data_IF_216457249816
#
_entry.id   IF_216457249816
#
_cell.length_a   1.000
_cell.length_b   1.000
_cell.length_c   1.000
_cell.angle_alpha   90.00
_cell.angle_beta   90.00
_cell.angle_gamma   90.00
#
_symmetry.space_group_name_H-M   'P 1'
#
loop_
_entity.id
_entity.type
_entity.pdbx_description
1 polymer ?
#
# COMPACT_ATOMS: atom_id res chain seq x y z
N UNK A 1 11.58 46.02 1.79
CA UNK A 1 10.89 44.52 2.39
C UNK A 1 10.46 44.32 1.34
N UNK A 2 11.07 42.80 0.26
CA UNK A 2 10.51 41.89 -0.51
C UNK A 2 9.68 41.11 0.67
N UNK A 3 8.54 40.81 0.24
CA UNK A 3 7.42 39.67 0.97
C UNK A 3 7.73 39.06 0.00
N UNK A 4 8.22 37.78 0.03
CA UNK A 4 8.37 36.46 -0.56
C UNK A 4 7.17 35.58 -0.35
N UNK A 5 6.50 35.15 -1.28
CA UNK A 5 5.17 34.62 -0.86
C UNK A 5 6.14 33.17 -0.38
N UNK A 6 5.87 32.30 1.42
CA UNK A 6 5.71 31.34 1.59
C UNK A 6 4.91 30.28 1.12
N UNK A 7 5.30 29.74 -0.34
CA UNK A 7 4.33 28.68 -1.51
C UNK A 7 4.51 27.54 0.02
N UNK A 8 3.21 26.78 0.91
CA UNK A 8 3.40 26.14 1.51
C UNK A 8 2.93 24.98 0.71
N UNK A 9 4.01 23.89 0.27
CA UNK A 9 3.85 23.07 -0.66
C UNK A 9 3.41 21.64 -0.13
N UNK A 10 2.16 22.17 0.08
CA UNK A 10 0.69 20.99 0.28
C UNK A 10 1.36 19.39 -0.43
N UNK A 11 1.71 18.45 0.38
CA UNK A 11 1.92 17.26 -0.69
C UNK A 11 1.02 16.88 -1.49
N UNK A 12 0.80 16.24 -3.00
CA UNK A 12 0.34 16.28 -3.76
C UNK A 12 -1.36 14.84 -3.18
N UNK A 13 -2.04 15.67 -3.59
CA UNK A 13 -3.62 14.20 -2.91
C UNK A 13 -4.30 13.81 -4.54
N UNK A 14 -3.79 12.58 -4.49
CA UNK A 14 -4.04 11.58 -5.39
C UNK A 14 -5.58 10.75 -5.55
N UNK A 15 -6.65 10.70 -6.41
CA UNK A 15 -7.92 10.10 -6.57
C UNK A 15 -7.40 8.51 -6.33
N UNK A 16 -8.94 7.39 -6.15
CA UNK A 16 -8.27 6.25 -6.15
C UNK A 16 -8.25 5.34 -7.46
N UNK A 17 -8.53 6.32 -8.51
CA UNK A 17 -7.75 6.13 -9.99
C UNK A 17 -6.31 6.09 -10.71
N UNK A 18 -5.59 7.60 -9.73
CA UNK A 18 -4.05 7.50 -9.98
C UNK A 18 -3.75 7.04 -8.86
N UNK A 19 -3.81 6.24 -7.83
CA UNK A 19 -3.04 5.76 -6.65
C UNK A 19 -3.11 4.43 -7.34
N UNK A 20 -4.13 3.71 -7.72
CA UNK A 20 -4.31 2.43 -8.28
C UNK A 20 -3.31 2.47 -9.64
N UNK A 21 -2.92 2.97 -10.37
CA UNK A 21 -2.01 3.97 -11.48
C UNK A 21 -0.45 3.92 -11.08
N UNK A 22 -0.25 4.61 -9.51
CA UNK A 22 0.83 4.47 -9.26
C UNK A 22 1.78 3.31 -8.13
N UNK A 23 0.48 2.50 -7.69
CA UNK A 23 1.27 1.11 -6.93
C UNK A 23 1.93 0.51 -7.59
N UNK A 24 1.83 -0.23 -9.05
CA UNK A 24 2.49 -0.78 -9.68
C UNK A 24 3.95 -0.37 -10.25
N UNK A 25 3.87 0.81 -10.30
CA UNK A 25 5.16 1.42 -10.64
C UNK A 25 5.87 1.57 -9.30
N UNK A 26 5.60 1.57 -7.83
CA UNK A 26 5.98 1.64 -6.45
C UNK A 26 6.93 0.21 -6.48
N UNK A 27 5.76 -0.87 -6.69
CA UNK A 27 6.90 -2.16 -7.06
C UNK A 27 7.71 -2.42 -7.74
N UNK A 28 7.67 -2.10 -9.03
CA UNK A 28 8.48 -2.38 -10.29
C UNK A 28 10.06 -1.44 -10.02
N UNK A 29 9.41 -0.12 -9.24
CA UNK A 29 11.47 0.13 -9.33
C UNK A 29 11.94 -0.57 -7.84
N UNK A 30 10.99 -1.41 -7.60
CA UNK A 30 12.02 -2.29 -6.23
C UNK A 30 12.83 -3.40 -6.65
N UNK A 31 13.68 -3.87 -7.16
CA UNK A 31 14.20 -5.42 -7.79
C UNK A 31 13.88 -6.55 -6.34
N UNK A 32 13.70 -5.88 -4.61
CA UNK A 32 13.38 -6.79 -4.06
C UNK A 32 12.22 -7.16 -3.52
N UNK A 33 10.83 -6.27 -4.67
CA UNK A 33 9.61 -6.67 -4.39
C UNK A 33 9.04 -7.88 -4.84
N UNK A 34 7.85 -8.29 -4.09
CA UNK A 34 7.61 -9.74 -4.59
C UNK A 34 6.16 -9.33 -5.91
N UNK A 35 6.31 -10.24 -6.34
CA UNK A 35 5.30 -9.98 -8.00
C UNK A 35 3.80 -9.45 -7.46
N UNK A 36 3.65 -8.21 -8.03
CA UNK A 36 2.36 -7.41 -7.61
C UNK A 36 0.90 -8.21 -8.79
N UNK A 37 -0.31 -9.04 -8.30
CA UNK A 37 -1.18 -9.47 -9.02
C UNK A 37 -2.05 -8.64 -8.68
N UNK A 38 -2.30 -8.22 -8.08
CA UNK A 38 -3.49 -7.05 -8.38
C UNK A 38 -3.48 -5.69 -7.27
N UNK A 39 -4.50 -4.91 -7.36
CA UNK A 39 -4.51 -3.54 -6.45
C UNK A 39 -6.21 -2.98 -6.56
N UNK A 40 -6.78 -2.95 -5.26
CA UNK A 40 -8.10 -2.88 -5.73
C UNK A 40 -8.32 -1.93 -4.42
N UNK A 41 -9.43 -0.63 -4.89
CA UNK A 41 -9.80 0.15 -3.76
C UNK A 41 -11.03 0.24 -3.53
N UNK A 42 -11.86 -0.07 -2.66
CA UNK A 42 -13.11 -0.24 -2.02
C UNK A 42 -13.75 0.09 -0.97
N UNK A 43 -14.94 0.07 -0.87
CA UNK A 43 -15.86 0.19 0.88
C UNK A 43 -16.43 -1.44 1.40
N UNK A 44 -16.12 -1.69 2.23
CA UNK A 44 -16.56 -2.53 3.30
C UNK A 44 -17.13 -1.96 4.48
N UNK A 45 -17.27 -2.89 5.40
CA UNK A 45 -18.33 -3.01 6.74
C UNK A 45 -17.99 -1.90 7.31
N UNK A 46 -15.96 -2.14 7.68
CA UNK A 46 -14.95 -1.61 8.05
C UNK A 46 -14.22 0.12 7.99
N UNK A 47 -15.14 0.06 6.90
CA UNK A 47 -14.32 1.22 6.09
C UNK A 47 -13.51 1.31 4.51
N UNK A 48 -12.91 1.99 4.23
CA UNK A 48 -12.63 1.95 3.22
C UNK A 48 -11.03 1.74 3.00
N UNK A 49 -11.16 0.89 2.39
CA UNK A 49 -9.92 -0.17 2.13
C UNK A 49 -8.81 -0.44 1.00
N UNK A 50 -7.90 0.11 1.19
CA UNK A 50 -6.28 -0.69 -0.03
C UNK A 50 -6.23 -1.72 0.32
N UNK A 51 -6.02 -2.51 -1.02
CA UNK A 51 -5.51 -4.01 -0.69
C UNK A 51 -4.74 -4.22 -1.89
N UNK A 52 -3.43 -5.03 -1.51
CA UNK A 52 -2.98 -5.45 -2.70
C UNK A 52 -3.18 -6.83 -2.25
N UNK A 53 -2.92 -7.41 -3.86
CA UNK A 53 -2.12 -8.96 -4.50
C UNK A 53 -0.88 -9.19 -4.69
N UNK A 54 -0.07 -9.85 -4.00
CA UNK A 54 1.24 -10.55 -4.49
C UNK A 54 1.48 -11.51 -4.44
N UNK A 55 2.29 -12.27 -5.12
CA UNK A 55 2.63 -13.86 -5.34
C UNK A 55 4.14 -13.61 -4.50
N UNK A 56 4.13 -14.23 -3.72
CA UNK A 56 4.91 -14.27 -2.18
C UNK A 56 5.99 -15.59 -2.52
N UNK A 57 7.27 -15.32 -1.95
CA UNK A 57 8.39 -16.61 -2.20
C UNK A 57 8.57 -16.64 -1.01
N UNK A 58 8.51 -18.28 -0.49
CA UNK A 58 7.95 -19.07 0.72
C UNK A 58 9.14 -18.64 1.79
N UNK A 59 10.61 -18.51 1.62
CA UNK A 59 11.18 -18.49 2.11
C UNK A 59 11.45 -16.91 2.27
N UNK A 60 10.81 -16.08 1.87
CA UNK A 60 10.89 -14.46 1.70
C UNK A 60 9.09 -14.02 2.17
N UNK A 61 8.64 -14.88 2.86
CA UNK A 61 7.27 -14.20 2.86
C UNK A 61 7.03 -13.30 4.22
N UNK A 62 7.32 -13.34 5.13
CA UNK A 62 7.36 -12.06 6.15
C UNK A 62 7.90 -10.56 5.22
N UNK A 63 9.34 -10.54 4.68
CA UNK A 63 9.80 -10.21 3.63
C UNK A 63 8.92 -9.00 2.75
N UNK A 64 8.30 -9.91 1.97
CA UNK A 64 7.02 -9.75 0.93
C UNK A 64 5.89 -8.86 1.58
N UNK A 65 5.12 -9.33 2.78
CA UNK A 65 4.39 -9.40 3.36
C UNK A 65 5.00 -7.78 3.88
N UNK A 66 5.87 -7.78 4.45
CA UNK A 66 6.66 -6.24 5.31
C UNK A 66 6.46 -5.26 4.13
N UNK A 67 6.90 -5.52 2.93
CA UNK A 67 7.30 -4.68 1.48
C UNK A 67 5.99 -4.30 1.19
N UNK A 68 5.00 -5.04 0.85
CA UNK A 68 3.48 -4.93 0.73
C UNK A 68 2.62 -3.77 1.71
N UNK A 69 2.86 -4.29 3.10
CA UNK A 69 2.51 -3.59 3.51
C UNK A 69 3.15 -1.74 3.71
N UNK A 70 4.51 -1.64 3.58
CA UNK A 70 5.32 -0.45 2.89
C UNK A 70 5.12 0.20 1.95
N UNK A 71 4.35 -0.58 0.81
CA UNK A 71 3.83 0.06 -0.22
C UNK A 71 2.57 0.60 -0.09
N UNK A 72 1.30 0.00 0.53
CA UNK A 72 0.25 0.46 0.89
C UNK A 72 0.46 1.25 1.91
N UNK A 73 1.13 1.75 3.01
CA UNK A 73 1.69 3.00 4.02
C UNK A 73 1.99 4.19 2.98
N UNK A 74 3.16 3.73 2.07
CA UNK A 74 3.66 4.64 1.55
C UNK A 74 2.63 5.67 0.54
N UNK A 75 2.11 4.76 -0.61
CA UNK A 75 1.06 5.44 -1.17
C UNK A 75 -0.28 5.85 -0.92
N UNK A 76 -0.77 5.05 0.63
CA UNK A 76 -1.64 5.68 1.18
C UNK A 76 -1.90 6.71 1.68
N UNK A 77 -0.51 7.45 2.21
CA UNK A 77 -0.39 9.09 2.91
C UNK A 77 -0.54 9.99 1.62
N UNK A 78 -0.81 9.91 0.47
CA UNK A 78 -0.83 10.80 -0.75
C UNK A 78 -2.89 10.06 -1.44
N UNK A 79 -3.37 9.59 -0.79
CA UNK A 79 -5.11 9.38 -1.09
C UNK A 79 -5.36 10.47 -0.63
N UNK A 80 -6.35 11.38 -1.64
CA UNK A 80 -7.64 12.28 -1.42
C UNK A 80 -8.19 12.02 0.16
N UNK A 81 -8.95 10.80 0.28
CA UNK A 81 -9.87 10.22 1.05
C UNK A 81 -8.45 9.06 1.89
N UNK A 82 -8.75 9.06 3.17
CA UNK A 82 -8.05 8.19 4.24
C UNK A 82 -8.92 6.96 4.19
N UNK A 83 -7.78 5.88 4.24
CA UNK A 83 -8.11 4.79 4.26
C UNK A 83 -8.00 4.34 5.60
N UNK A 84 -9.62 3.15 6.02
CA UNK A 84 -9.40 2.91 7.74
C UNK A 84 -8.66 1.15 7.90
N UNK A 85 -8.60 0.79 6.31
CA UNK A 85 -7.68 -0.66 6.12
C UNK A 85 -6.48 -0.71 4.93
N UNK A 86 -5.72 -1.65 5.64
CA UNK A 86 -4.99 -1.96 4.49
C UNK A 86 -5.19 -3.78 4.31
N UNK A 87 -4.97 -4.47 3.36
CA UNK A 87 -5.18 -5.30 3.16
C UNK A 87 -4.52 -6.12 1.82
N UNK A 88 -3.15 -7.19 2.71
CA UNK A 88 -2.35 -7.78 1.63
C UNK A 88 -2.83 -9.32 1.68
N UNK A 89 -3.11 -9.38 0.48
CA UNK A 89 -3.53 -11.00 0.06
C UNK A 89 -2.11 -11.53 -0.63
N UNK A 90 -1.76 -12.32 0.07
CA UNK A 90 -0.57 -13.63 -0.15
C UNK A 90 -1.14 -14.97 -0.95
N UNK A 91 -0.77 -14.95 -2.40
CA UNK A 91 -0.61 -15.69 -3.18
C UNK A 91 0.65 -16.58 -3.31
N UNK A 92 0.38 -17.98 -3.21
CA UNK A 92 1.54 -18.79 -2.92
C UNK A 92 1.44 -19.57 -4.36
N UNK A 93 2.10 -20.46 -4.74
CA UNK A 93 3.04 -21.07 -5.65
C UNK A 93 2.11 -22.70 -5.79
N UNK A 94 2.65 -23.10 -3.89
CA UNK A 94 1.98 -24.20 -3.83
C UNK A 94 0.79 -24.29 -4.22
N UNK A 95 1.03 -25.89 -4.84
CA UNK A 95 -0.43 -26.43 -4.96
C UNK A 95 -1.38 -26.49 -4.26
N UNK A 96 -2.61 -25.64 -3.84
CA UNK A 96 -3.78 -26.50 -2.77
C UNK A 96 -3.48 -25.51 -1.37
N UNK A 97 -2.72 -24.63 -1.76
CA UNK A 97 -2.40 -23.83 -0.74
C UNK A 97 -3.38 -22.56 -1.24
N UNK A 98 -4.38 -22.12 0.17
CA UNK A 98 -5.20 -20.96 -0.19
C UNK A 98 -4.68 -19.52 0.23
N UNK A 99 -4.73 -18.33 -0.73
CA UNK A 99 -4.05 -16.97 -0.54
C UNK A 99 -4.25 -16.83 1.25
N UNK A 100 -3.41 -16.27 2.06
CA UNK A 100 -3.23 -15.97 3.33
C UNK A 100 -3.32 -14.45 3.14
N UNK A 101 -4.65 -13.95 3.65
CA UNK A 101 -5.18 -12.45 4.03
C UNK A 101 -4.46 -11.90 5.48
N UNK A 102 -3.75 -10.83 4.78
CA UNK A 102 -3.59 -10.19 6.30
C UNK A 102 -4.07 -8.70 6.41
N UNK A 103 -4.52 -8.65 7.59
CA UNK A 103 -5.79 -7.45 7.23
C UNK A 103 -5.31 -6.00 8.43
N UNK A 104 -4.65 -4.74 8.50
CA UNK A 104 -3.75 -4.01 8.88
C UNK A 104 -4.83 -3.57 9.44
N UNK A 105 -4.96 -2.07 10.44
CA UNK A 105 -5.58 -0.73 10.77
C UNK A 105 -4.67 0.19 9.46
N UNK A 106 -4.90 0.95 8.72
CA UNK A 106 -4.35 2.17 8.19
C UNK A 106 -3.55 2.30 8.70
N UNK A 107 -4.29 3.46 9.94
CA UNK A 107 -3.50 4.43 11.01
C UNK A 107 -2.31 3.55 11.69
N UNK A 108 -2.31 2.45 12.04
CA UNK A 108 -1.22 1.51 13.00
C UNK A 108 -0.20 1.44 11.81
N UNK A 109 -0.74 0.88 10.72
CA UNK A 109 0.33 0.74 9.84
C UNK A 109 1.01 1.83 9.55
N UNK A 110 0.44 2.99 9.15
CA UNK A 110 1.00 4.16 8.41
C UNK A 110 2.03 4.57 9.50
N UNK A 111 1.80 4.71 11.08
CA UNK A 111 2.55 4.87 12.69
C UNK A 111 4.11 4.19 12.56
N UNK A 112 3.65 2.55 12.05
CA UNK A 112 4.84 1.91 12.45
C UNK A 112 5.42 1.93 10.94
N UNK A 113 5.30 2.55 10.06
CA UNK A 113 6.28 2.59 8.84
C UNK A 113 6.77 3.82 8.22
N UNK A 114 5.97 4.83 8.71
CA UNK A 114 6.03 6.05 8.49
C UNK A 114 7.09 7.06 9.33
N UNK A 115 6.36 7.12 10.47
CA UNK A 115 6.48 7.74 11.75
C UNK A 115 7.29 6.80 13.07
N UNK A 116 8.84 6.70 12.61
CA UNK A 116 9.57 5.71 13.10
C UNK A 116 10.14 6.43 14.17
#
# INVERSE_FOLDING_TARGET
LLLIPLVIFAKPKFNDAEIKSMTPRYFQRNHTAPKLMGVNIYQNRQGRVYQVDILVDRNRSNEDMGFAYSALTNMGQYAKKKFNQFIVVMHSDVRGEPPQVCIGKAKCSIDTFIHE
#
